data_IF_440543872018
#
_entry.id   IF_440543872018
#
_cell.length_a   1.000
_cell.length_b   1.000
_cell.length_c   1.000
_cell.angle_alpha   90.00
_cell.angle_beta   90.00
_cell.angle_gamma   90.00
#
_symmetry.space_group_name_H-M   'P 1'
#
loop_
_entity.id
_entity.type
_entity.pdbx_description
1 polymer ?
#
# COMPACT_ATOMS: atom_id res chain seq x y z
N UNK A 1 -19.14 36.88 21.46
CA UNK A 1 -18.86 36.69 20.71
C UNK A 1 -18.15 34.90 20.09
N UNK A 2 -19.18 34.36 19.89
CA UNK A 2 -19.43 32.79 19.52
C UNK A 2 -19.36 32.13 18.17
N UNK A 3 -17.96 32.20 17.67
CA UNK A 3 -17.45 31.39 16.43
C UNK A 3 -17.98 30.23 16.64
N UNK A 4 -19.26 29.43 16.31
CA UNK A 4 -19.24 28.45 16.19
C UNK A 4 -18.84 27.65 14.60
N UNK A 5 -17.80 27.12 14.68
CA UNK A 5 -17.39 26.97 13.71
C UNK A 5 -18.03 25.30 13.25
N UNK A 6 -19.36 25.80 12.30
CA UNK A 6 -20.10 24.42 11.43
C UNK A 6 -19.15 23.97 10.53
N UNK A 7 -18.91 22.55 10.18
CA UNK A 7 -18.23 22.80 8.90
C UNK A 7 -17.24 21.73 9.17
N UNK A 8 -17.68 20.48 9.75
CA UNK A 8 -17.56 18.61 9.84
C UNK A 8 -17.84 18.13 8.93
N UNK A 9 -18.43 17.98 7.94
CA UNK A 9 -19.78 17.24 7.64
C UNK A 9 -19.80 17.49 5.50
N UNK A 10 -19.37 18.55 5.07
CA UNK A 10 -19.28 18.66 4.16
C UNK A 10 -18.53 17.96 2.96
N UNK A 11 -17.09 17.47 3.06
CA UNK A 11 -16.15 16.81 2.63
C UNK A 11 -16.46 15.34 2.07
N UNK A 12 -17.47 14.85 2.76
CA UNK A 12 -17.85 13.47 1.84
C UNK A 12 -18.71 13.80 0.32
N UNK A 13 -17.94 13.20 -0.39
CA UNK A 13 -18.96 13.85 -1.91
C UNK A 13 -20.29 12.41 -1.85
N UNK A 14 -20.89 13.11 -2.54
CA UNK A 14 -22.21 12.54 -2.44
C UNK A 14 -21.90 11.60 -4.03
N UNK A 15 -20.75 10.70 -3.64
CA UNK A 15 -20.88 9.08 -4.17
C UNK A 15 -22.49 8.35 -3.84
N UNK A 16 -23.21 8.56 -5.37
CA UNK A 16 -24.44 7.88 -5.06
C UNK A 16 -24.46 6.39 -4.10
N UNK A 17 -25.66 6.30 -3.26
CA UNK A 17 -25.73 5.56 -2.39
C UNK A 17 -24.91 4.55 -2.47
N UNK A 18 -23.82 4.25 -1.39
CA UNK A 18 -23.06 3.03 -1.33
C UNK A 18 -23.91 1.55 -1.73
N UNK A 19 -25.39 1.64 -0.92
CA UNK A 19 -25.92 0.52 -1.70
C UNK A 19 -26.04 0.27 -3.08
N UNK A 20 -25.83 1.18 -3.86
CA UNK A 20 -25.57 0.63 -5.41
C UNK A 20 -24.19 -0.32 -5.60
N UNK A 21 -23.21 0.30 -4.75
CA UNK A 21 -22.39 -0.57 -5.28
C UNK A 21 -21.91 -2.05 -4.85
N UNK A 22 -21.23 -2.78 -5.58
CA UNK A 22 -20.95 -3.93 -5.16
C UNK A 22 -20.04 -3.98 -3.48
N UNK A 23 -20.64 -4.88 -2.56
CA UNK A 23 -20.42 -4.89 -1.02
C UNK A 23 -18.95 -4.65 -0.93
N UNK A 24 -17.94 -5.31 -1.67
CA UNK A 24 -16.20 -4.95 -1.31
C UNK A 24 -15.91 -3.62 -2.02
N UNK A 25 -16.44 -2.92 -2.73
CA UNK A 25 -15.89 -1.49 -3.34
C UNK A 25 -16.69 -0.67 -2.12
N UNK A 26 -17.86 -0.93 -1.46
CA UNK A 26 -18.42 0.36 -0.24
C UNK A 26 -17.43 -0.13 0.75
N UNK A 27 -17.42 -1.15 1.24
CA UNK A 27 -16.38 -1.51 2.33
C UNK A 27 -15.11 -0.64 2.37
N UNK A 28 -14.63 -0.67 1.15
CA UNK A 28 -13.06 0.00 0.77
C UNK A 28 -13.57 1.92 0.83
N UNK A 29 -14.81 1.89 0.39
CA UNK A 29 -14.31 3.60 0.49
C UNK A 29 -15.26 3.90 1.27
N UNK A 30 -15.58 3.07 2.43
CA UNK A 30 -16.05 3.41 3.83
C UNK A 30 -14.91 3.38 4.72
N UNK A 31 -13.96 2.81 4.61
CA UNK A 31 -12.59 2.43 5.43
C UNK A 31 -11.63 3.76 5.10
N UNK A 32 -11.62 4.13 3.35
CA UNK A 32 -11.15 5.67 3.55
C UNK A 32 -11.86 6.41 3.97
N UNK A 33 -12.91 6.79 4.35
CA UNK A 33 -13.49 7.75 4.94
C UNK A 33 -13.26 7.72 6.47
N UNK A 34 -13.20 6.74 6.64
CA UNK A 34 -13.10 5.97 8.11
C UNK A 34 -11.36 6.88 8.56
N UNK A 35 -10.69 6.30 7.89
CA UNK A 35 -8.87 6.54 7.75
C UNK A 35 -8.79 8.36 7.96
N UNK A 36 -9.35 8.91 6.56
CA UNK A 36 -9.60 10.45 6.49
C UNK A 36 -9.94 11.19 7.90
N UNK A 37 -11.66 10.83 8.42
CA UNK A 37 -11.71 11.24 9.89
C UNK A 37 -10.64 11.05 11.10
N UNK A 38 -10.36 9.72 11.33
CA UNK A 38 -9.17 9.47 12.28
C UNK A 38 -8.12 10.60 11.72
N UNK A 39 -7.62 10.87 10.50
CA UNK A 39 -6.31 12.12 10.31
C UNK A 39 -6.71 13.73 10.67
N UNK A 40 -8.32 13.73 10.15
CA UNK A 40 -8.85 15.30 10.94
C UNK A 40 -8.89 15.61 12.04
N UNK A 41 -9.27 14.33 12.85
CA UNK A 41 -9.92 14.54 14.26
C UNK A 41 -8.60 14.31 15.04
N UNK A 42 -7.19 14.26 14.73
CA UNK A 42 -6.05 13.80 15.59
C UNK A 42 -4.97 15.32 14.30
N UNK A 43 -4.58 16.32 14.42
CA UNK A 43 -4.03 17.19 13.82
C UNK A 43 -2.65 16.73 14.63
N UNK A 44 -2.67 16.77 15.71
CA UNK A 44 -1.02 16.50 16.19
C UNK A 44 -0.85 15.11 16.26
N UNK A 45 -0.98 14.03 15.16
CA UNK A 45 -0.29 12.85 14.85
C UNK A 45 0.36 13.16 13.35
N UNK A 46 1.32 12.65 13.16
CA UNK A 46 2.01 12.56 12.04
C UNK A 46 0.98 12.39 10.96
N UNK A 47 1.50 12.92 9.61
CA UNK A 47 0.62 12.64 8.79
C UNK A 47 0.38 11.25 8.18
N UNK A 48 -0.06 10.33 7.82
CA UNK A 48 0.17 8.92 7.53
C UNK A 48 0.59 9.66 5.70
N UNK A 49 1.28 8.59 4.88
CA UNK A 49 1.83 7.66 4.31
C UNK A 49 0.97 6.51 3.86
N UNK A 50 -0.03 7.19 2.60
CA UNK A 50 -1.24 5.38 2.52
C UNK A 50 -0.60 4.91 0.82
N UNK A 51 -0.46 3.57 0.85
CA UNK A 51 0.34 2.88 0.12
C UNK A 51 -1.46 2.19 -0.54
N UNK A 52 -1.94 2.00 -2.01
CA UNK A 52 -2.78 1.69 -2.39
C UNK A 52 -2.72 0.34 -3.43
N UNK A 53 -2.68 -0.79 -3.35
CA UNK A 53 -1.69 -1.62 -4.50
C UNK A 53 -3.34 -2.58 -4.92
N UNK A 54 -3.45 -2.57 -6.16
CA UNK A 54 -4.04 -3.14 -7.18
C UNK A 54 -3.69 -4.36 -7.57
N UNK A 55 -3.52 -5.46 -7.03
CA UNK A 55 -3.15 -6.62 -7.52
C UNK A 55 -3.69 -7.21 -9.17
N UNK A 56 -2.62 -7.22 -10.12
CA UNK A 56 -3.64 -8.18 -11.23
C UNK A 56 -3.72 -9.81 -10.38
N UNK A 57 -5.17 -9.87 -10.78
CA UNK A 57 -5.58 -10.94 -10.92
C UNK A 57 -4.58 -12.21 -11.19
N UNK A 58 -3.97 -12.17 -12.35
CA UNK A 58 -3.29 -12.96 -13.32
C UNK A 58 -1.71 -13.26 -12.90
N UNK A 59 -1.31 -12.26 -11.65
CA UNK A 59 0.10 -12.10 -11.13
C UNK A 59 0.99 -13.32 -11.20
N UNK A 60 -0.06 -14.16 -10.48
CA UNK A 60 0.97 -15.46 -10.31
C UNK A 60 0.53 -16.98 -11.07
N UNK A 61 -0.03 -16.62 -12.32
CA UNK A 61 0.34 -17.35 -13.27
C UNK A 61 -0.08 -17.10 -14.81
N UNK A 62 0.19 -15.69 -15.11
CA UNK A 62 0.82 -15.48 -16.54
C UNK A 62 1.32 -13.96 -16.30
N UNK A 63 2.44 -13.77 -16.66
CA UNK A 63 3.08 -12.61 -16.57
C UNK A 63 2.82 -11.87 -17.79
N UNK A 64 2.18 -12.01 -18.69
CA UNK A 64 2.01 -11.36 -19.74
C UNK A 64 0.71 -10.75 -19.48
N UNK A 65 -0.40 -11.85 -19.31
CA UNK A 65 -1.86 -11.34 -18.59
C UNK A 65 -2.25 -10.24 -17.23
N UNK A 66 -0.65 -10.15 -16.39
CA UNK A 66 -0.31 -9.58 -15.57
C UNK A 66 -0.11 -8.38 -15.98
N UNK A 67 0.77 -8.20 -17.14
CA UNK A 67 1.50 -7.16 -17.68
C UNK A 67 -0.33 -6.37 -18.59
N UNK A 68 -1.09 -7.40 -18.75
CA UNK A 68 -2.06 -6.03 -19.35
C UNK A 68 -3.04 -5.55 -18.55
N UNK A 69 -3.18 -6.29 -17.66
CA UNK A 69 -4.32 -6.18 -16.40
C UNK A 69 -3.32 -4.57 -15.65
N UNK A 70 -1.95 -4.51 -15.26
CA UNK A 70 -1.40 -2.97 -15.30
C UNK A 70 -1.30 -2.21 -16.03
N UNK A 71 -1.50 -2.61 -17.68
CA UNK A 71 -1.72 -1.50 -18.50
C UNK A 71 -3.00 -1.04 -18.70
N UNK A 72 -4.18 -1.77 -18.00
CA UNK A 72 -5.30 -1.57 -18.28
C UNK A 72 -5.48 -0.78 -16.85
N UNK A 73 -5.06 -0.76 -15.71
CA UNK A 73 -5.39 0.53 -14.73
C UNK A 73 -4.40 1.48 -15.57
N UNK A 74 -2.96 1.40 -15.64
CA UNK A 74 -2.51 2.54 -16.36
C UNK A 74 -3.17 3.63 -17.23
N UNK A 75 -3.87 2.78 -18.11
CA UNK A 75 -5.08 3.54 -18.96
C UNK A 75 -5.55 4.48 -18.32
N UNK A 76 -6.81 3.82 -16.82
CA UNK A 76 -7.39 4.36 -15.84
C UNK A 76 -6.91 5.73 -15.48
N UNK A 77 -5.76 5.44 -14.78
CA UNK A 77 -4.82 6.73 -14.00
C UNK A 77 -4.24 7.39 -15.26
N UNK A 78 -3.99 7.42 -16.37
CA UNK A 78 -3.14 8.44 -17.31
C UNK A 78 -2.21 8.13 -17.09
N UNK A 79 -1.35 6.61 -16.80
CA UNK A 79 -0.28 6.97 -16.54
C UNK A 79 0.19 5.66 -17.52
N UNK A 80 1.75 6.14 -18.37
CA UNK A 80 1.76 4.54 -19.12
C UNK A 80 3.01 3.53 -17.64
N UNK A 81 2.73 2.34 -18.25
CA UNK A 81 3.68 1.63 -17.26
C UNK A 81 5.44 1.61 -17.63
N UNK A 82 6.04 0.99 -16.57
CA UNK A 82 7.36 1.10 -16.55
C UNK A 82 7.71 -0.23 -16.60
N UNK A 83 9.11 -0.81 -16.88
CA UNK A 83 9.59 -1.91 -16.73
C UNK A 83 11.36 -1.98 -15.51
N UNK A 84 11.28 -1.68 -14.76
CA UNK A 84 12.15 -1.62 -13.52
C UNK A 84 12.40 -2.60 -12.85
N UNK A 85 14.03 -3.25 -12.94
CA UNK A 85 14.07 -4.39 -12.10
C UNK A 85 13.57 -5.47 -12.05
N UNK A 86 13.04 -5.90 -13.42
CA UNK A 86 12.04 -7.27 -13.46
C UNK A 86 10.11 -6.99 -13.14
N UNK A 87 10.31 -5.81 -12.65
CA UNK A 87 8.74 -5.24 -12.42
C UNK A 87 8.20 -4.23 -13.23
N UNK A 88 6.88 -4.65 -13.53
CA UNK A 88 6.49 -4.02 -14.88
C UNK A 88 5.19 -3.28 -13.96
N UNK A 89 5.24 -2.06 -13.87
CA UNK A 89 4.61 -0.85 -13.27
C UNK A 89 3.88 -0.23 -14.05
N UNK A 90 2.39 0.26 -12.72
CA UNK A 90 2.30 1.50 -13.16
C UNK A 90 2.02 2.24 -11.32
N UNK A 91 2.81 3.78 -11.37
CA UNK A 91 2.35 3.99 -9.69
C UNK A 91 2.11 5.96 -10.07
N UNK A 92 1.19 5.71 -9.75
CA UNK A 92 0.92 7.83 -9.57
C UNK A 92 0.89 7.98 -7.85
N UNK A 93 -0.09 9.18 -7.66
CA UNK A 93 -0.12 9.80 -6.30
C UNK A 93 -1.47 11.00 -6.40
N UNK A 94 -2.50 10.84 -5.16
CA UNK A 94 -2.76 11.24 -4.98
C UNK A 94 -2.50 12.10 -4.26
N UNK A 95 -1.82 13.19 -4.15
CA UNK A 95 -1.13 13.88 -2.98
C UNK A 95 -0.17 12.58 -1.85
N UNK A 96 -0.51 12.93 -0.79
CA UNK A 96 0.41 11.69 -0.56
C UNK A 96 -0.32 10.05 -0.35
N UNK A 97 -1.03 9.91 -0.90
CA UNK A 97 -1.64 8.81 -1.67
C UNK A 97 -0.89 7.92 -2.43
N UNK A 98 -0.03 6.73 -2.53
CA UNK A 98 0.59 6.04 -3.62
C UNK A 98 -0.67 5.22 -4.19
N UNK A 99 -0.60 5.28 -5.43
CA UNK A 99 -1.45 4.07 -6.23
C UNK A 99 -0.76 3.25 -6.93
N UNK A 100 -0.55 1.87 -6.77
CA UNK A 100 0.37 1.34 -7.45
C UNK A 100 0.18 -0.19 -8.30
N UNK A 101 -0.02 -0.52 -9.48
CA UNK A 101 -0.04 -2.10 -9.73
C UNK A 101 1.12 -2.44 -10.52
N UNK A 102 1.24 -3.57 -10.22
CA UNK A 102 2.74 -4.26 -10.84
C UNK A 102 2.29 -5.66 -11.25
N UNK A 103 3.50 -6.40 -11.75
CA UNK A 103 3.58 -7.52 -12.24
C UNK A 103 5.21 -8.05 -12.20
N UNK A 104 5.65 -8.76 -11.87
CA UNK A 104 6.66 -9.65 -11.31
C UNK A 104 6.72 -10.70 -12.48
N UNK A 105 8.50 -10.42 -13.17
CA UNK A 105 8.33 -11.18 -14.75
C UNK A 105 9.07 -13.13 -13.30
N UNK A 106 9.14 -14.04 -14.18
CA UNK A 106 9.47 -15.42 -13.72
C UNK A 106 10.78 -15.47 -13.14
N UNK A 107 11.74 -14.70 -13.82
CA UNK A 107 12.74 -14.86 -13.62
C UNK A 107 13.15 -14.01 -12.43
N UNK A 108 12.66 -13.09 -11.95
CA UNK A 108 12.75 -12.50 -11.14
C UNK A 108 12.45 -12.88 -10.07
N UNK A 109 10.61 -13.33 -9.71
CA UNK A 109 10.47 -14.35 -8.52
C UNK A 109 11.30 -15.24 -8.77
N UNK A 110 11.82 -16.30 -9.19
CA UNK A 110 12.84 -17.03 -8.80
C UNK A 110 14.33 -16.44 -8.44
N UNK A 111 15.06 -15.53 -8.90
CA UNK A 111 15.94 -14.70 -8.12
C UNK A 111 15.15 -14.86 -6.81
N UNK A 112 14.03 -13.73 -6.39
CA UNK A 112 13.90 -13.97 -5.20
C UNK A 112 13.57 -15.12 -4.29
N UNK A 113 12.59 -16.05 -4.96
CA UNK A 113 12.80 -17.47 -4.26
C UNK A 113 14.20 -18.05 -3.48
N UNK A 114 15.00 -17.68 -4.67
CA UNK A 114 16.60 -18.29 -4.80
C UNK A 114 17.29 -17.50 -3.38
N UNK A 115 17.09 -15.81 -3.29
CA UNK A 115 17.29 -15.16 -2.20
C UNK A 115 16.67 -15.98 -0.82
N UNK A 116 15.33 -16.21 -0.96
CA UNK A 116 14.81 -16.44 0.54
C UNK A 116 14.78 -17.70 0.71
N UNK A 117 15.53 -18.10 0.08
CA UNK A 117 15.31 -19.79 0.25
C UNK A 117 16.84 -19.80 1.53
N UNK A 118 17.56 -18.89 1.19
CA UNK A 118 18.67 -18.58 2.29
C UNK A 118 18.44 -17.84 3.02
N UNK A 119 17.15 -17.37 3.21
CA UNK A 119 17.09 -16.26 4.65
C UNK A 119 17.09 -17.05 5.62
N UNK A 120 17.14 -16.47 6.86
CA UNK A 120 17.21 -16.66 8.54
C UNK A 120 18.78 -18.03 8.52
N UNK A 121 19.82 -18.27 7.32
CA UNK A 121 20.49 -19.58 7.52
C UNK A 121 21.69 -18.96 8.75
N UNK A 122 22.20 -18.09 8.34
CA UNK A 122 23.06 -17.11 9.33
C UNK A 122 22.30 -16.70 10.61
N UNK A 123 22.35 -16.99 11.86
CA UNK A 123 21.55 -16.24 12.69
C UNK A 123 22.86 -15.64 13.51
N UNK A 124 22.83 -14.38 14.42
CA UNK A 124 24.07 -13.87 15.61
C UNK A 124 23.86 -14.73 16.57
N UNK A 125 25.28 -14.93 17.38
CA UNK A 125 25.02 -15.50 18.17
C UNK A 125 23.85 -14.95 19.39
N UNK A 126 23.02 -15.53 20.44
CA UNK A 126 22.72 -15.03 21.30
C UNK A 126 23.24 -14.63 22.25
N UNK A 127 23.42 -13.46 22.10
CA UNK A 127 23.57 -12.89 23.54
C UNK A 127 23.19 -13.40 25.05
N UNK A 128 23.42 -14.33 25.75
CA UNK A 128 22.76 -14.62 26.82
C UNK A 128 22.93 -13.08 27.49
N UNK A 129 21.79 -12.73 28.74
CA UNK A 129 21.74 -11.75 29.50
C UNK A 129 23.07 -11.90 30.70
N UNK A 130 23.48 -12.94 31.04
CA UNK A 130 24.66 -13.12 31.43
C UNK A 130 26.15 -12.74 30.49
N UNK A 131 26.06 -12.27 29.82
CA UNK A 131 27.18 -12.23 28.99
C UNK A 131 27.24 -10.37 28.84
N UNK A 132 27.01 -9.45 29.09
CA UNK A 132 26.47 -8.21 29.02
C UNK A 132 27.39 -7.95 29.90
N UNK A 133 28.23 -7.17 29.44
CA UNK A 133 29.61 -6.44 29.71
C UNK A 133 29.25 -5.69 31.21
N UNK A 134 29.68 -6.00 32.59
CA UNK A 134 29.71 -5.12 33.72
C UNK A 134 29.18 -3.50 33.18
N UNK A 135 30.05 -3.16 32.60
CA UNK A 135 30.04 -1.39 32.01
C UNK A 135 28.53 -1.45 31.64
N UNK A 136 27.61 -2.19 31.50
CA UNK A 136 25.98 -1.75 30.82
C UNK A 136 24.94 -1.87 31.76
N UNK A 137 25.52 -2.40 32.99
CA UNK A 137 24.47 -2.97 33.89
C UNK A 137 24.06 -2.07 34.84
N UNK A 138 23.43 -1.11 34.78
CA UNK A 138 22.83 0.17 35.20
C UNK A 138 22.00 0.95 35.34
#
# INVERSE_FOLDING_TARGET
>A
MTDAVQGGAEWVPAIGMLEELPSKQAAVIRGLFELAALVADHPELPVPSVRVVFWPPSRNEDFEAACREVEQLGAVLGVAPELNNGHYAVTTGFGPVEVTSFAISSDTMAAHTAHMSYADNVQPEQVSELDVPLRWRG
#
